data_IF_876434371542
#
_entry.id   IF_876434371542
#
_cell.length_a   1.000
_cell.length_b   1.000
_cell.length_c   1.000
_cell.angle_alpha   90.00
_cell.angle_beta   90.00
_cell.angle_gamma   90.00
#
_symmetry.space_group_name_H-M   'P 1'
#
loop_
_entity.id
_entity.type
_entity.pdbx_description
1 polymer ?
#
# COMPACT_ATOMS: atom_id res chain seq x y z
N UNK A 1 -39.30 -56.21 -16.53
CA UNK A 1 -39.41 -56.30 -15.42
C UNK A 1 -38.38 -55.42 -14.83
N UNK A 2 -38.55 -54.06 -14.29
CA UNK A 2 -37.50 -53.33 -13.41
C UNK A 2 -37.16 -53.88 -12.50
N UNK A 3 -35.93 -53.91 -12.05
CA UNK A 3 -35.19 -54.24 -10.88
C UNK A 3 -35.47 -53.13 -10.11
N UNK A 4 -35.81 -53.59 -8.89
CA UNK A 4 -36.11 -52.48 -7.69
C UNK A 4 -34.99 -52.52 -7.12
N UNK A 5 -33.70 -51.34 -7.02
CA UNK A 5 -32.99 -51.70 -6.07
C UNK A 5 -33.55 -52.40 -4.61
N UNK A 6 -32.67 -53.12 -3.68
CA UNK A 6 -32.80 -53.65 -2.48
C UNK A 6 -32.64 -52.17 -1.86
N UNK A 7 -32.90 -52.61 -0.82
CA UNK A 7 -32.71 -51.30 0.53
C UNK A 7 -31.77 -51.00 0.83
N UNK A 8 -30.94 -52.16 0.80
CA UNK A 8 -29.75 -51.97 1.37
C UNK A 8 -28.39 -51.65 0.16
N UNK A 9 -29.21 -51.25 -0.88
CA UNK A 9 -28.09 -50.37 -2.05
C UNK A 9 -28.71 -49.06 -1.54
N UNK A 10 -29.69 -48.47 -1.23
CA UNK A 10 -29.94 -47.32 -1.21
C UNK A 10 -29.59 -47.00 0.03
N UNK A 11 -29.23 -47.52 1.45
CA UNK A 11 -28.23 -47.20 2.49
C UNK A 11 -26.56 -47.39 2.03
N UNK A 12 -26.23 -48.03 1.62
CA UNK A 12 -25.14 -48.16 0.82
C UNK A 12 -24.85 -46.66 0.30
N UNK A 13 -25.66 -46.17 -0.85
CA UNK A 13 -25.48 -45.20 -1.96
C UNK A 13 -25.19 -43.84 -0.83
N UNK A 14 -26.37 -44.23 0.13
CA UNK A 14 -26.73 -42.44 1.27
C UNK A 14 -25.16 -42.57 1.96
N UNK A 15 -24.88 -43.66 2.62
CA UNK A 15 -23.31 -43.63 3.22
C UNK A 15 -22.42 -43.33 2.67
N UNK A 16 -21.88 -44.27 1.41
CA UNK A 16 -20.74 -43.18 0.48
C UNK A 16 -20.81 -41.73 -0.07
N UNK A 17 -22.50 -40.88 -0.10
CA UNK A 17 -22.68 -39.96 -0.72
C UNK A 17 -22.44 -39.02 0.65
N UNK A 18 -22.74 -39.33 1.88
CA UNK A 18 -22.07 -38.76 3.32
C UNK A 18 -20.98 -38.49 3.23
N UNK A 19 -20.37 -39.61 2.90
CA UNK A 19 -19.07 -39.67 3.28
C UNK A 19 -18.18 -39.15 2.26
N UNK A 20 -18.63 -38.88 1.05
CA UNK A 20 -18.02 -38.11 -0.17
C UNK A 20 -18.13 -36.75 0.17
N UNK A 21 -19.21 -36.12 0.82
CA UNK A 21 -19.44 -35.06 1.01
C UNK A 21 -18.62 -34.62 2.67
N UNK A 22 -18.59 -35.55 3.64
CA UNK A 22 -18.11 -34.97 4.94
C UNK A 22 -16.42 -35.09 4.65
N UNK A 23 -16.05 -36.14 4.02
CA UNK A 23 -14.28 -36.35 4.29
C UNK A 23 -13.78 -35.26 3.65
N UNK A 24 -14.04 -34.63 2.38
CA UNK A 24 -13.65 -33.27 2.03
C UNK A 24 -13.82 -32.29 2.80
N UNK A 25 -14.96 -31.80 3.42
CA UNK A 25 -15.09 -31.03 4.40
C UNK A 25 -14.20 -31.53 5.56
N UNK A 26 -14.00 -32.52 6.40
CA UNK A 26 -13.06 -32.63 7.79
C UNK A 26 -11.70 -32.32 6.79
N UNK A 27 -11.45 -32.86 5.59
CA UNK A 27 -10.42 -32.62 5.80
C UNK A 27 -9.62 -30.91 4.99
N UNK A 28 -10.82 -30.33 4.71
CA UNK A 28 -10.39 -29.29 4.57
C UNK A 28 -10.55 -28.09 5.40
N UNK A 29 -11.77 -28.83 6.74
CA UNK A 29 -11.16 -27.89 7.98
C UNK A 29 -10.54 -28.08 8.74
N UNK A 30 -9.46 -29.10 8.41
CA UNK A 30 -7.80 -29.74 9.16
C UNK A 30 -6.96 -28.82 8.38
N UNK A 31 -6.74 -28.37 7.05
CA UNK A 31 -5.37 -27.49 6.68
C UNK A 31 -5.53 -26.39 7.27
N UNK A 32 -5.58 -25.99 9.18
CA UNK A 32 -4.47 -24.80 9.13
C UNK A 32 -3.38 -24.94 8.81
N UNK A 33 -3.30 -23.96 7.77
CA UNK A 33 -1.39 -23.86 6.99
C UNK A 33 -0.70 -23.01 8.50
N UNK A 34 0.22 -23.69 8.43
CA UNK A 34 0.93 -23.13 9.74
C UNK A 34 1.61 -21.92 9.25
N UNK A 35 1.10 -20.82 9.74
CA UNK A 35 1.38 -19.41 9.24
C UNK A 35 2.89 -19.33 9.53
N UNK A 36 3.35 -19.76 11.02
CA UNK A 36 4.65 -19.72 11.49
C UNK A 36 5.76 -20.61 10.39
N UNK A 37 5.24 -21.59 10.35
CA UNK A 37 6.39 -22.39 9.31
C UNK A 37 6.39 -21.70 7.70
N UNK A 38 4.96 -21.24 7.27
CA UNK A 38 5.23 -20.45 5.95
C UNK A 38 5.91 -19.16 6.31
N UNK A 39 5.53 -18.35 7.33
CA UNK A 39 6.26 -16.83 7.59
C UNK A 39 8.35 -17.65 7.94
N UNK A 40 8.62 -18.31 8.71
CA UNK A 40 9.96 -19.11 9.16
C UNK A 40 10.18 -18.93 7.41
N UNK A 41 9.46 -20.26 7.03
CA UNK A 41 9.85 -20.12 5.84
C UNK A 41 10.48 -19.17 4.32
N UNK A 42 9.34 -18.55 4.35
CA UNK A 42 10.03 -17.10 3.70
C UNK A 42 11.34 -16.13 3.77
N UNK A 43 11.33 -16.09 5.63
CA UNK A 43 12.80 -15.53 5.57
C UNK A 43 13.91 -16.37 5.87
N UNK A 44 13.52 -17.62 5.53
CA UNK A 44 14.61 -18.91 5.15
C UNK A 44 15.33 -18.20 3.68
N UNK A 45 14.14 -18.18 3.17
CA UNK A 45 14.35 -18.03 1.63
C UNK A 45 15.06 -16.56 1.41
N UNK A 46 14.25 -15.73 2.07
CA UNK A 46 15.13 -14.30 1.89
C UNK A 46 16.72 -13.88 2.19
N UNK A 47 17.37 -14.93 3.91
CA UNK A 47 18.03 -14.47 4.26
C UNK A 47 18.83 -15.46 3.49
N UNK A 48 18.77 -17.11 3.23
CA UNK A 48 19.71 -17.29 2.04
C UNK A 48 19.80 -17.12 0.75
N UNK A 49 18.85 -16.21 0.17
CA UNK A 49 18.76 -15.55 -1.34
C UNK A 49 20.32 -14.94 -1.34
N UNK A 50 20.75 -15.45 -2.77
CA UNK A 50 21.83 -14.43 -3.08
C UNK A 50 21.68 -13.86 -4.49
N UNK A 51 21.73 -12.86 -4.74
CA UNK A 51 21.42 -12.12 -5.86
C UNK A 51 22.29 -13.16 -6.81
N UNK A 52 21.21 -13.30 -8.03
CA UNK A 52 21.83 -13.86 -9.17
C UNK A 52 23.24 -12.90 -9.65
N UNK A 53 24.42 -13.36 -10.04
CA UNK A 53 25.29 -12.57 -10.83
C UNK A 53 24.72 -11.33 -11.75
N UNK A 54 24.58 -9.75 -11.31
CA UNK A 54 24.46 -8.94 -11.96
C UNK A 54 25.38 -8.78 -12.98
N UNK A 55 24.85 -7.40 -14.17
CA UNK A 55 26.19 -6.84 -15.05
C UNK A 55 26.54 -5.84 -14.16
N UNK A 56 27.98 -5.51 -14.27
CA UNK A 56 28.74 -4.48 -13.56
C UNK A 56 29.08 -3.32 -14.74
N UNK A 57 28.36 -2.02 -14.44
CA UNK A 57 27.43 -1.29 -13.93
C UNK A 57 26.07 -2.73 -14.10
N UNK A 58 25.51 -2.39 -13.18
CA UNK A 58 23.81 -3.22 -13.18
C UNK A 58 23.05 -2.30 -14.11
N UNK A 59 22.05 -3.02 -14.13
CA UNK A 59 20.78 -2.28 -14.87
C UNK A 59 20.45 -0.85 -14.47
N UNK A 60 20.21 0.15 -15.26
CA UNK A 60 20.09 1.72 -14.87
C UNK A 60 18.12 1.04 -14.79
N UNK A 61 17.86 1.13 -13.43
CA UNK A 61 16.46 1.23 -13.42
C UNK A 61 16.00 2.62 -12.75
N UNK A 62 14.62 2.95 -13.24
CA UNK A 62 14.05 4.08 -12.89
C UNK A 62 12.84 3.49 -12.27
N UNK A 63 12.36 3.97 -10.95
CA UNK A 63 10.63 3.59 -10.51
C UNK A 63 10.01 4.06 -9.83
N UNK A 64 8.95 4.75 -10.41
CA UNK A 64 7.97 5.52 -9.64
C UNK A 64 6.71 5.50 -9.68
N UNK A 65 5.79 6.42 -9.04
CA UNK A 65 5.79 7.25 -8.57
C UNK A 65 5.57 7.25 -6.98
N UNK A 66 5.67 8.19 -6.27
CA UNK A 66 5.53 8.39 -4.60
C UNK A 66 6.27 7.71 -3.87
N UNK A 67 5.77 8.35 -2.30
CA UNK A 67 6.18 7.66 -1.47
C UNK A 67 5.56 8.43 -0.03
N UNK A 68 6.02 7.21 0.87
CA UNK A 68 5.05 7.97 2.35
C UNK A 68 5.77 7.11 3.15
N UNK A 69 4.97 8.17 4.42
CA UNK A 69 5.55 7.51 5.59
C UNK A 69 4.27 6.51 7.18
N UNK A 70 5.04 5.19 6.81
CA UNK A 70 3.47 4.81 7.71
C UNK A 70 4.17 4.84 9.04
N UNK A 71 3.34 5.54 9.88
CA UNK A 71 3.26 5.52 11.42
C UNK A 71 2.08 4.22 11.91
N UNK A 72 2.63 3.17 12.20
CA UNK A 72 2.50 2.20 12.86
C UNK A 72 2.12 1.91 13.88
N UNK A 73 1.11 2.18 14.91
CA UNK A 73 0.97 1.79 16.42
C UNK A 73 -0.42 0.97 16.87
N UNK A 74 -0.20 0.58 18.26
CA UNK A 74 -1.75 0.01 18.62
C UNK A 74 -2.59 1.30 18.25
N UNK A 75 -4.19 0.62 17.82
CA UNK A 75 -5.33 1.37 17.82
C UNK A 75 -5.89 1.95 18.86
N UNK A 76 -5.75 1.07 20.26
CA UNK A 76 -6.64 1.62 21.54
C UNK A 76 -5.68 2.22 21.96
N UNK A 77 -4.50 1.94 22.41
CA UNK A 77 -3.38 2.41 22.71
C UNK A 77 -3.19 3.86 22.37
N UNK A 78 -3.33 4.14 20.98
CA UNK A 78 -3.71 5.44 19.98
C UNK A 78 -4.73 6.56 20.48
N UNK A 79 -6.28 5.48 20.50
CA UNK A 79 -7.36 6.29 20.75
C UNK A 79 -7.19 6.63 22.09
N UNK A 80 -6.72 6.26 23.14
CA UNK A 80 -6.72 6.97 24.64
C UNK A 80 -5.75 7.87 24.52
N UNK A 81 -4.84 7.59 23.78
CA UNK A 81 -3.79 8.88 24.06
C UNK A 81 -4.36 10.17 23.54
N UNK A 82 -5.21 10.31 22.34
CA UNK A 82 -5.85 11.33 22.22
C UNK A 82 -7.01 11.55 22.69
N UNK A 83 -7.43 10.97 24.16
CA UNK A 83 -8.33 11.52 24.78
C UNK A 83 -9.89 10.61 24.81
N UNK A 84 -9.57 9.53 23.69
CA UNK A 84 -10.67 8.50 23.66
C UNK A 84 -10.40 7.13 24.14
N UNK A 85 -11.53 6.97 25.14
CA UNK A 85 -11.45 6.13 26.67
C UNK A 85 -11.98 4.96 25.59
N UNK A 86 -11.41 3.48 26.25
CA UNK A 86 -11.93 2.59 25.57
C UNK A 86 -13.11 1.88 26.29
N UNK A 87 -13.20 2.61 27.37
CA UNK A 87 -14.79 1.81 27.80
C UNK A 87 -15.32 2.98 27.77
N UNK A 88 -15.34 4.37 27.38
CA UNK A 88 -15.60 5.66 27.31
C UNK A 88 -17.18 5.52 26.38
N UNK A 89 -18.54 6.03 26.99
CA UNK A 89 -19.63 6.04 25.84
C UNK A 89 -19.68 7.56 25.73
N UNK A 90 -19.05 8.09 25.33
CA UNK A 90 -18.71 10.00 25.09
C UNK A 90 -19.03 10.03 23.04
N UNK A 91 -18.75 8.94 22.65
CA UNK A 91 -19.47 8.95 21.12
C UNK A 91 -20.49 7.91 20.84
N UNK A 92 -21.34 8.26 20.24
CA UNK A 92 -22.76 7.41 19.66
C UNK A 92 -21.88 6.29 19.22
N UNK A 93 -22.44 4.55 20.09
CA UNK A 93 -22.86 3.30 19.27
C UNK A 93 -23.71 3.31 18.36
N UNK A 94 -23.92 4.30 17.86
CA UNK A 94 -25.42 4.33 16.25
C UNK A 94 -24.39 3.30 15.33
N UNK A 95 -25.07 2.32 15.23
CA UNK A 95 -24.46 1.64 13.94
C UNK A 95 -24.55 2.48 12.44
N UNK A 96 -23.83 3.24 11.71
CA UNK A 96 -24.20 3.94 10.47
C UNK A 96 -24.76 2.97 9.73
N UNK A 97 -26.29 2.91 9.70
CA UNK A 97 -26.86 2.33 8.09
C UNK A 97 -26.50 2.74 6.90
N UNK A 98 -25.05 2.71 6.51
CA UNK A 98 -24.56 2.39 4.92
C UNK A 98 -23.99 1.46 4.44
N UNK A 99 -24.25 1.00 3.68
CA UNK A 99 -23.64 0.09 2.83
C UNK A 99 -22.22 0.40 2.66
N UNK A 100 -21.65 -0.89 2.43
CA UNK A 100 -19.54 -0.94 2.26
C UNK A 100 -19.02 -0.03 1.11
N UNK A 101 -19.80 0.62 0.45
CA UNK A 101 -19.92 1.39 -1.28
C UNK A 101 -20.52 2.66 -1.03
N UNK A 102 -20.52 3.13 0.52
CA UNK A 102 -20.86 4.49 0.61
C UNK A 102 -19.34 5.51 0.75
N UNK A 103 -18.98 6.82 0.22
CA UNK A 103 -17.54 7.22 0.47
C UNK A 103 -18.10 8.15 2.01
N UNK A 104 -17.48 7.64 2.69
CA UNK A 104 -16.94 7.75 4.23
C UNK A 104 -16.33 9.17 4.29
N UNK A 105 -16.95 10.20 4.45
CA UNK A 105 -15.86 11.65 4.97
C UNK A 105 -16.01 11.96 6.39
N UNK A 106 -14.21 11.68 6.64
CA UNK A 106 -13.89 11.87 8.34
C UNK A 106 -13.67 13.25 8.30
N UNK A 107 -14.05 14.00 8.53
CA UNK A 107 -14.19 15.16 9.31
C UNK A 107 -13.79 15.71 10.54
N UNK A 108 -14.27 14.89 11.11
CA UNK A 108 -13.94 15.60 12.63
C UNK A 108 -13.98 13.57 13.81
N UNK A 109 -13.11 14.06 15.25
CA UNK A 109 -12.74 13.03 16.10
C UNK A 109 -13.75 11.74 16.01
N UNK A 110 -15.06 12.01 16.08
CA UNK A 110 -16.04 11.39 16.28
C UNK A 110 -16.10 11.07 15.26
N UNK A 111 -16.48 11.01 13.63
CA UNK A 111 -16.28 10.29 12.46
C UNK A 111 -15.28 9.07 12.81
N UNK A 112 -14.09 9.26 12.91
CA UNK A 112 -13.18 8.46 12.79
C UNK A 112 -13.23 7.53 14.00
N UNK A 113 -13.57 7.74 15.26
CA UNK A 113 -14.18 6.94 15.86
C UNK A 113 -15.68 5.99 16.13
N UNK A 114 -16.31 6.51 15.34
CA UNK A 114 -17.51 5.39 14.86
C UNK A 114 -17.41 5.00 13.25
N UNK A 115 -16.23 4.91 12.75
CA UNK A 115 -16.34 4.19 10.99
C UNK A 115 -15.19 3.46 12.22
N UNK A 116 -14.31 3.94 12.90
CA UNK A 116 -13.29 2.53 13.20
C UNK A 116 -13.66 1.47 14.60
N UNK A 117 -15.00 2.50 15.10
CA UNK A 117 -15.86 1.03 15.82
C UNK A 117 -16.78 0.41 14.58
N UNK A 118 -17.32 0.89 13.68
CA UNK A 118 -17.71 0.04 12.83
C UNK A 118 -17.06 -1.23 11.92
N UNK A 119 -15.57 -0.66 11.90
CA UNK A 119 -14.53 -1.20 11.18
C UNK A 119 -14.12 -2.68 12.17
N UNK A 120 -13.93 -2.28 13.40
CA UNK A 120 -13.68 -3.20 14.78
C UNK A 120 -14.17 -4.15 14.56
N UNK A 121 -15.64 -3.79 15.22
CA UNK A 121 -16.76 -5.04 15.14
C UNK A 121 -16.79 -6.07 13.91
N UNK A 122 -16.60 -4.89 12.64
CA UNK A 122 -16.44 -6.62 11.69
C UNK A 122 -15.25 -7.16 11.55
N UNK A 123 -13.95 -6.39 11.92
CA UNK A 123 -12.91 -7.06 11.96
C UNK A 123 -12.66 -7.02 10.60
N UNK A 124 -12.73 -6.00 9.92
CA UNK A 124 -12.78 -5.28 8.10
C UNK A 124 -11.66 -4.92 8.46
N UNK A 125 -10.82 -4.60 7.17
CA UNK A 125 -9.26 -3.65 6.87
C UNK A 125 -10.45 -2.83 6.38
N UNK A 126 -9.70 -1.48 7.23
CA UNK A 126 -9.98 -0.02 6.23
C UNK A 126 -9.14 0.67 6.00
N UNK A 127 -9.00 1.88 5.09
CA UNK A 127 -8.15 2.46 4.38
C UNK A 127 -9.24 3.77 4.09
N UNK A 128 -9.28 5.20 4.82
CA UNK A 128 -10.08 6.09 5.11
C UNK A 128 -9.19 7.54 5.12
N UNK A 129 -9.88 8.67 4.08
CA UNK A 129 -8.92 9.43 3.87
C UNK A 129 -9.89 11.05 4.52
N UNK A 130 -8.52 11.76 6.17
CA UNK A 130 -8.89 12.44 6.78
C UNK A 130 -9.25 13.74 6.02
N UNK A 131 -10.22 14.54 5.88
CA UNK A 131 -10.88 15.38 5.17
C UNK A 131 -10.06 16.82 5.58
N UNK A 132 -10.30 17.06 7.03
CA UNK A 132 -9.84 17.85 7.92
C UNK A 132 -8.30 18.06 8.25
N UNK A 133 -7.60 18.87 7.55
CA UNK A 133 -6.39 18.84 8.08
C UNK A 133 -5.67 18.99 8.88
N UNK A 134 -6.29 20.30 10.08
CA UNK A 134 -5.97 20.33 10.86
C UNK A 134 -5.73 18.86 12.31
N UNK A 135 -6.95 18.75 11.87
CA UNK A 135 -7.18 16.92 12.98
C UNK A 135 -5.93 16.11 12.39
N UNK A 136 -5.65 15.58 10.75
CA UNK A 136 -4.93 14.92 11.21
C UNK A 136 -3.54 15.39 10.95
N UNK A 137 -2.99 16.44 11.10
CA UNK A 137 -2.08 16.57 11.44
C UNK A 137 -1.85 16.67 13.34
N UNK A 138 -3.49 17.44 14.21
CA UNK A 138 -2.98 16.45 15.23
C UNK A 138 -2.94 15.22 15.71
N UNK A 139 -3.20 14.40 15.17
CA UNK A 139 -3.51 13.33 15.29
C UNK A 139 -1.74 12.52 14.12
N UNK A 140 -1.37 12.65 13.73
CA UNK A 140 0.14 12.52 12.92
C UNK A 140 1.72 13.06 14.24
N UNK A 141 0.73 14.06 14.77
CA UNK A 141 1.69 15.04 15.82
C UNK A 141 1.96 13.85 17.28
N UNK A 142 0.38 13.85 17.60
CA UNK A 142 0.06 12.76 18.73
C UNK A 142 0.95 11.24 18.48
N UNK A 143 0.31 11.11 17.39
CA UNK A 143 1.37 9.33 16.96
C UNK A 143 2.81 9.31 17.08
N UNK A 144 3.61 10.96 16.72
CA UNK A 144 4.83 10.62 16.70
C UNK A 144 5.09 10.82 17.86
N UNK A 145 4.57 11.95 18.81
CA UNK A 145 4.74 12.06 20.39
C UNK A 145 4.97 10.60 21.05
N UNK A 146 3.96 9.94 20.70
CA UNK A 146 3.76 7.88 21.30
C UNK A 146 5.27 7.32 21.03
N UNK A 147 5.85 7.88 19.80
CA UNK A 147 6.79 6.90 19.40
C UNK A 147 7.75 7.59 20.34
N UNK A 148 8.30 8.74 20.60
CA UNK A 148 8.94 8.94 20.94
C UNK A 148 9.25 9.25 22.65
N UNK A 149 8.01 9.02 23.22
CA UNK A 149 7.79 8.55 24.70
C UNK A 149 7.72 7.24 24.97
N UNK A 150 8.38 6.30 24.65
CA UNK A 150 8.34 4.94 25.04
C UNK A 150 7.96 4.49 26.41
N UNK A 151 8.25 4.70 27.25
CA UNK A 151 8.12 4.56 29.16
C UNK A 151 6.72 4.19 28.89
N UNK A 152 5.59 4.65 28.22
CA UNK A 152 3.69 4.26 28.33
C UNK A 152 4.10 2.66 27.35
N UNK A 153 4.01 2.92 26.33
CA UNK A 153 4.37 1.83 25.11
C UNK A 153 4.98 0.77 25.28
N UNK A 154 5.82 0.62 26.21
CA UNK A 154 7.12 -0.30 27.26
C UNK A 154 6.40 -0.88 28.26
N UNK A 155 5.72 -0.27 28.79
CA UNK A 155 5.05 -1.24 30.16
C UNK A 155 3.41 -2.13 29.49
N UNK A 156 3.17 -1.63 28.18
CA UNK A 156 1.92 -2.49 27.30
C UNK A 156 2.47 -3.42 26.94
N UNK A 157 3.77 -3.44 26.16
CA UNK A 157 4.06 -4.01 25.29
C UNK A 157 4.06 -4.07 24.13
N UNK A 158 3.61 -2.86 23.74
CA UNK A 158 3.10 -2.27 22.78
C UNK A 158 3.92 -2.29 21.41
N UNK A 159 3.96 -2.19 20.49
CA UNK A 159 5.16 -1.87 19.54
C UNK A 159 4.54 -0.69 18.58
N UNK A 160 4.96 0.43 18.33
CA UNK A 160 4.91 1.23 17.55
C UNK A 160 6.41 1.29 17.14
N UNK A 161 5.80 1.71 15.07
CA UNK A 161 7.32 1.82 14.53
C UNK A 161 7.02 2.61 13.09
N UNK A 162 8.03 3.55 12.79
CA UNK A 162 7.77 4.61 11.64
C UNK A 162 8.53 3.49 10.72
N UNK A 163 8.16 3.36 8.99
CA UNK A 163 8.64 3.17 8.11
C UNK A 163 8.41 4.01 6.84
N UNK A 164 9.39 3.74 5.76
CA UNK A 164 9.15 4.37 4.47
C UNK A 164 8.24 3.22 3.89
N UNK A 165 7.07 3.83 3.36
CA UNK A 165 5.88 3.28 2.46
C UNK A 165 5.90 3.29 1.26
N UNK A 166 5.23 2.57 0.53
CA UNK A 166 4.90 3.29 -0.51
C UNK A 166 5.30 2.11 -1.80
N UNK A 167 4.90 1.66 -2.93
CA UNK A 167 5.11 0.38 -3.51
C UNK A 167 6.37 1.03 -4.63
N UNK A 168 6.72 2.33 -4.31
CA UNK A 168 7.92 2.56 -5.19
C UNK A 168 9.11 2.69 -4.63
N UNK A 169 9.53 3.08 -3.15
CA UNK A 169 10.06 3.34 -2.22
C UNK A 169 10.69 1.49 -2.09
N UNK A 170 9.71 0.72 -1.86
CA UNK A 170 10.01 -0.39 -1.63
C UNK A 170 10.54 -1.18 -2.93
N UNK A 171 10.00 -1.19 -3.73
CA UNK A 171 10.61 -1.76 -5.29
C UNK A 171 11.66 -1.16 -5.16
N UNK A 172 12.19 0.06 -5.27
CA UNK A 172 13.39 0.88 -5.41
C UNK A 172 14.33 0.31 -4.47
N UNK A 173 14.12 0.14 -3.60
CA UNK A 173 14.79 -0.34 -2.15
C UNK A 173 15.16 -1.98 -2.64
N UNK A 174 14.56 -2.72 -2.80
CA UNK A 174 14.67 -4.20 -3.38
C UNK A 174 15.72 -4.13 -4.57
N UNK A 175 14.95 -3.82 -5.61
CA UNK A 175 16.06 -3.73 -6.96
C UNK A 175 17.13 -3.25 -6.75
N UNK A 176 17.80 -2.23 -5.95
CA UNK A 176 18.87 -1.39 -5.28
C UNK A 176 19.52 -2.74 -4.89
N UNK A 177 19.10 -3.36 -3.80
CA UNK A 177 19.52 -4.98 -3.28
C UNK A 177 20.17 -5.84 -4.11
N UNK A 178 19.07 -5.84 -5.36
CA UNK A 178 19.93 -6.98 -6.44
C UNK A 178 21.04 -6.31 -7.68
N UNK A 179 21.29 -5.19 -7.14
CA UNK A 179 22.37 -4.83 -7.76
C UNK A 179 22.04 -4.08 -8.90
N UNK A 180 20.47 -3.57 -9.38
CA UNK A 180 20.46 -2.42 -9.88
C UNK A 180 21.01 -1.27 -9.72
N UNK A 181 21.04 -0.55 -10.74
CA UNK A 181 21.49 1.29 -10.60
C UNK A 181 20.33 1.65 -10.42
N UNK A 182 19.83 2.32 -9.11
CA UNK A 182 18.58 3.01 -8.78
C UNK A 182 17.93 4.30 -9.00
N UNK A 183 17.43 4.85 -9.52
CA UNK A 183 16.73 6.06 -9.53
C UNK A 183 14.97 6.39 -9.43
N UNK A 184 14.72 6.30 -7.69
CA UNK A 184 13.66 6.53 -7.66
C UNK A 184 13.25 7.71 -7.59
N UNK A 185 12.02 7.97 -8.64
CA UNK A 185 11.15 9.36 -8.79
C UNK A 185 10.06 9.44 -7.52
N UNK A 186 10.49 10.47 -6.96
CA UNK A 186 9.39 10.76 -5.52
C UNK A 186 10.13 12.05 -5.26
N UNK A 187 9.11 12.37 -4.65
CA UNK A 187 9.13 13.82 -3.92
C UNK A 187 8.88 12.90 -2.34
N UNK A 188 9.74 13.51 -2.08
CA UNK A 188 10.23 12.91 -0.43
C UNK A 188 10.47 14.05 0.28
N UNK A 189 10.43 13.84 1.92
CA UNK A 189 10.44 14.52 2.74
C UNK A 189 11.94 14.17 2.96
N UNK A 190 12.99 15.20 4.09
CA UNK A 190 14.58 14.70 4.33
C UNK A 190 14.25 13.80 4.99
N UNK A 191 13.13 13.62 5.56
CA UNK A 191 12.95 11.77 6.77
C UNK A 191 13.33 10.87 5.75
N UNK A 192 12.06 10.84 4.81
CA UNK A 192 11.80 9.15 3.61
C UNK A 192 13.12 9.65 2.73
N UNK A 193 14.06 10.49 2.69
CA UNK A 193 15.02 10.40 1.64
C UNK A 193 16.13 9.71 2.37
N UNK A 194 16.61 10.14 4.04
CA UNK A 194 16.77 9.38 4.93
C UNK A 194 16.94 7.99 4.91
N UNK A 195 15.92 7.18 4.64
CA UNK A 195 15.48 5.91 5.34
C UNK A 195 15.79 5.00 4.09
N UNK A 196 15.69 5.69 2.90
CA UNK A 196 16.53 4.71 1.77
C UNK A 196 17.93 4.47 1.70
N UNK A 197 18.12 3.31 1.31
CA UNK A 197 19.33 2.62 1.02
C UNK A 197 20.54 3.74 0.44
N UNK A 198 21.70 3.93 0.72
CA UNK A 198 22.45 4.94 -0.50
C UNK A 198 22.50 4.72 -1.81
N UNK A 199 22.14 3.62 -2.19
CA UNK A 199 22.76 3.07 -3.15
C UNK A 199 21.48 3.26 -4.13
N UNK A 200 19.81 3.85 -3.66
CA UNK A 200 18.87 4.54 -4.39
C UNK A 200 18.95 5.99 -4.41
N UNK A 201 19.26 6.95 -5.96
CA UNK A 201 18.94 7.84 -6.54
C UNK A 201 17.62 8.60 -6.08
N UNK A 202 17.30 9.24 -5.35
CA UNK A 202 16.11 9.99 -5.55
C UNK A 202 16.57 11.12 -6.57
N UNK A 203 15.15 11.19 -7.33
CA UNK A 203 14.85 12.49 -8.03
C UNK A 203 13.72 13.10 -7.82
N UNK A 204 13.61 13.79 -7.19
CA UNK A 204 12.55 15.12 -6.92
C UNK A 204 12.22 15.90 -7.96
N UNK A 205 10.97 16.74 -8.10
CA UNK A 205 10.68 17.44 -9.08
C UNK A 205 10.97 18.89 -8.23
N UNK A 206 11.64 19.76 -9.71
CA UNK A 206 12.19 20.83 -8.71
C UNK A 206 10.92 21.98 -8.57
N UNK A 207 11.17 23.51 -7.42
CA UNK A 207 10.37 24.00 -7.15
C UNK A 207 9.72 25.06 -7.91
N UNK A 208 10.32 25.14 -9.26
CA UNK A 208 9.77 25.76 -10.25
C UNK A 208 8.37 24.89 -10.73
N UNK A 209 7.77 23.65 -10.41
CA UNK A 209 6.81 23.18 -10.98
C UNK A 209 5.30 23.52 -10.15
N UNK A 210 5.87 24.79 -9.05
CA UNK A 210 4.28 25.59 -8.32
C UNK A 210 4.06 24.63 -7.43
N UNK A 211 4.85 23.12 -7.29
CA UNK A 211 5.19 23.23 -5.99
C UNK A 211 5.91 23.01 -4.61
N UNK A 212 5.85 22.93 -2.91
CA UNK A 212 6.45 23.64 -1.99
C UNK A 212 8.02 23.22 -2.15
N UNK A 213 9.13 23.64 -2.07
CA UNK A 213 10.83 23.36 -2.44
C UNK A 213 10.71 22.25 -1.36
N UNK A 214 9.97 21.93 0.07
CA UNK A 214 10.33 20.67 0.67
C UNK A 214 9.16 20.32 0.46
N UNK A 215 9.01 18.96 -0.16
CA UNK A 215 7.84 18.27 0.02
C UNK A 215 7.53 18.02 1.61
N UNK A 216 5.89 17.80 1.99
CA UNK A 216 5.26 17.65 2.99
C UNK A 216 4.86 15.70 2.78
N UNK A 217 5.63 15.46 4.03
CA UNK A 217 5.06 14.01 3.77
C UNK A 217 4.19 13.55 3.77
N UNK A 218 3.80 12.66 2.55
CA UNK A 218 2.20 11.78 2.67
C UNK A 218 2.43 10.89 3.87
N UNK A 219 1.37 11.05 5.17
CA UNK A 219 1.94 10.43 6.09
C UNK A 219 0.20 9.39 6.64
N UNK A 220 1.25 7.86 6.60
CA UNK A 220 -0.23 7.05 6.70
C UNK A 220 -0.15 6.38 8.29
N UNK A 221 -1.55 6.46 9.05
CA UNK A 221 -1.10 6.14 10.28
C UNK A 221 -2.00 4.73 10.21
N UNK A 222 -1.15 3.53 10.59
CA UNK A 222 -1.66 2.41 10.83
C UNK A 222 -2.07 2.13 12.11
N UNK A 223 -3.36 1.90 12.31
CA UNK A 223 -3.62 1.71 14.04
C UNK A 223 -4.21 0.15 13.91
N UNK A 224 -3.01 -0.49 14.50
CA UNK A 224 -3.48 -2.13 14.13
C UNK A 224 -4.14 -2.97 15.83
N UNK A 225 -4.50 -3.46 15.64
CA UNK A 225 -5.43 -3.99 16.54
C UNK A 225 -5.22 -5.88 17.09
N UNK A 226 -5.47 -6.52 18.19
CA UNK A 226 -5.52 -8.10 18.19
C UNK A 226 -6.57 -8.74 17.92
N UNK A 227 -6.64 -9.98 17.67
CA UNK A 227 -7.89 -10.94 17.86
C UNK A 227 -8.15 -10.94 18.87
N UNK A 228 -9.67 -10.63 19.87
CA UNK A 228 -9.45 -10.60 20.86
C UNK A 228 -9.14 -9.11 21.82
N UNK A 229 -9.05 -7.99 21.48
CA UNK A 229 -9.00 -6.83 22.14
C UNK A 229 -10.26 -6.83 22.48
N UNK A 230 -10.21 -5.89 23.45
CA UNK A 230 -11.41 -5.08 24.04
C UNK A 230 -11.38 -3.47 23.67
N UNK A 231 -12.73 -3.12 22.81
CA UNK A 231 -13.08 -2.12 22.35
C UNK A 231 -14.54 -1.76 22.62
N UNK A 232 -14.60 -0.96 24.01
CA UNK A 232 -16.08 -0.34 24.43
C UNK A 232 -16.61 -2.13 25.26
N UNK A 233 -17.64 -2.05 24.38
CA UNK A 233 -18.31 -3.21 24.57
C UNK A 233 -18.27 -4.97 23.49
N UNK A 234 -17.46 -4.25 22.59
CA UNK A 234 -16.94 -5.16 21.58
C UNK A 234 -15.40 -5.60 21.50
N UNK A 235 -15.58 -7.01 21.13
CA UNK A 235 -14.38 -8.03 21.05
C UNK A 235 -14.22 -8.09 19.41
N UNK A 236 -12.93 -8.06 19.07
CA UNK A 236 -12.16 -8.21 17.65
C UNK A 236 -12.28 -9.59 17.08
N UNK A 237 -12.88 -9.70 16.47
CA UNK A 237 -12.86 -10.94 15.63
C UNK A 237 -11.55 -11.66 14.96
N UNK A 238 -11.11 -10.61 14.97
CA UNK A 238 -9.39 -11.14 14.28
C UNK A 238 -8.51 -10.18 14.47
N UNK A 239 -7.31 -10.35 13.70
CA UNK A 239 -6.44 -9.05 14.39
C UNK A 239 -6.74 -8.26 12.76
N UNK A 240 -7.07 -7.19 12.55
CA UNK A 240 -6.44 -6.24 11.51
C UNK A 240 -5.91 -5.06 11.62
N UNK A 241 -5.84 -4.09 10.92
CA UNK A 241 -5.67 -2.89 11.10
C UNK A 241 -6.19 -1.53 10.09
N UNK A 242 -6.53 -0.25 10.99
CA UNK A 242 -7.66 0.73 10.43
C UNK A 242 -6.64 1.74 10.18
N UNK A 243 -6.63 2.13 8.49
CA UNK A 243 -5.74 2.84 8.33
C UNK A 243 -6.43 4.68 7.74
N UNK A 244 -5.83 5.75 8.39
CA UNK A 244 -6.12 6.90 7.93
C UNK A 244 -4.70 7.70 7.34
N UNK A 245 -5.20 7.95 6.42
CA UNK A 245 -4.61 9.08 5.19
C UNK A 245 -4.79 10.40 5.01
N UNK A 246 -3.99 10.84 4.75
CA UNK A 246 -4.38 12.27 4.08
C UNK A 246 -3.30 12.92 2.89
N UNK A 247 -3.01 12.02 1.88
CA UNK A 247 -2.13 12.04 0.73
C UNK A 247 -2.65 13.06 0.19
N UNK A 248 -1.01 14.07 -0.09
CA UNK A 248 -1.81 15.44 -1.05
C UNK A 248 -0.54 14.81 -2.11
N UNK A 249 0.46 14.68 -2.19
CA UNK A 249 1.67 14.49 -3.51
C UNK A 249 1.54 13.30 -4.12
N UNK A 250 1.26 12.44 -3.56
CA UNK A 250 0.80 11.08 -4.25
C UNK A 250 -0.36 10.70 -5.54
N UNK A 251 -1.65 11.22 -4.73
CA UNK A 251 -2.95 11.33 -5.67
C UNK A 251 -2.49 12.26 -6.75
N UNK A 252 -1.18 13.10 -6.43
CA UNK A 252 -1.69 14.64 -7.39
C UNK A 252 -0.77 14.02 -8.35
N UNK A 253 0.05 12.60 -8.76
CA UNK A 253 1.10 12.30 -9.10
C UNK A 253 2.50 13.40 -9.13
N UNK A 254 2.94 14.41 -7.70
CA UNK A 254 3.46 15.55 -8.00
C UNK A 254 4.69 15.01 -8.43
N UNK A 255 5.81 13.84 -8.74
CA UNK A 255 6.79 13.52 -9.06
C UNK A 255 6.82 13.38 -10.56
N UNK A 256 5.74 13.56 -11.35
CA UNK A 256 5.60 13.72 -12.50
C UNK A 256 5.67 14.76 -13.14
N UNK A 257 6.99 15.94 -13.75
CA UNK A 257 6.69 16.73 -14.44
C UNK A 257 7.58 16.55 -16.05
N UNK A 258 7.32 18.33 -16.45
CA UNK A 258 8.08 18.41 -17.98
C UNK A 258 9.32 18.37 -17.31
N UNK A 259 10.34 17.69 -17.57
CA UNK A 259 11.29 17.38 -18.12
C UNK A 259 12.11 16.34 -17.48
N UNK A 260 11.07 15.36 -16.70
CA UNK A 260 12.03 14.24 -15.82
C UNK A 260 12.75 13.67 -16.67
N UNK A 261 12.75 13.12 -17.59
CA UNK A 261 14.09 12.60 -18.22
C UNK A 261 15.17 13.66 -18.65
N UNK A 262 14.76 14.94 -19.01
CA UNK A 262 16.18 15.51 -18.71
C UNK A 262 17.00 16.01 -17.45
N UNK A 263 16.31 16.14 -16.61
CA UNK A 263 16.49 15.85 -15.44
C UNK A 263 17.59 14.17 -14.79
N UNK A 264 16.78 13.11 -15.23
CA UNK A 264 16.71 11.26 -15.45
C UNK A 264 18.55 11.65 -15.92
N UNK A 265 18.86 12.22 -16.99
CA UNK A 265 19.66 12.28 -17.79
C UNK A 265 21.10 13.14 -17.37
N UNK A 266 20.52 14.49 -16.16
CA UNK A 266 21.99 15.25 -15.98
C UNK A 266 22.15 14.72 -14.60
N UNK A 267 21.16 13.81 -13.63
CA UNK A 267 21.16 13.87 -12.23
C UNK A 267 20.75 12.61 -11.74
N UNK A 268 19.96 11.49 -12.67
CA UNK A 268 19.97 10.09 -12.38
C UNK A 268 21.31 9.49 -12.32
N UNK A 269 21.05 7.97 -11.86
CA UNK A 269 22.06 7.29 -11.98
C UNK A 269 22.39 6.70 -13.25
N UNK A 270 23.80 6.97 -13.37
CA UNK A 270 23.82 6.12 -14.88
C UNK A 270 24.90 5.02 -15.13
N UNK A 271 25.27 4.58 -13.51
CA UNK A 271 26.22 2.95 -13.75
C UNK A 271 27.38 3.67 -14.27
N UNK A 272 27.92 4.93 -13.67
CA UNK A 272 29.35 5.26 -14.08
C UNK A 272 29.84 5.62 -15.57
N UNK A 273 28.26 5.84 -16.13
CA UNK A 273 28.77 6.25 -17.91
C UNK A 273 28.78 7.57 -17.70
N UNK A 274 29.31 8.62 -18.71
CA UNK A 274 29.37 9.62 -19.32
C UNK A 274 28.14 10.40 -19.33
N UNK A 275 27.52 11.53 -18.72
CA UNK A 275 27.36 12.48 -18.98
C UNK A 275 27.35 12.68 -20.78
N UNK A 276 27.04 12.01 -21.84
CA UNK A 276 27.06 13.22 -23.38
C UNK A 276 27.30 11.20 -23.81
N UNK A 277 27.62 10.48 -23.99
CA UNK A 277 28.01 8.70 -23.92
C UNK A 277 26.14 8.85 -25.02
N UNK A 278 26.25 8.91 -25.71
CA UNK A 278 25.34 8.88 -27.22
C UNK A 278 23.85 7.94 -26.93
N UNK A 279 23.45 7.58 -25.87
CA UNK A 279 22.39 6.43 -25.37
C UNK A 279 22.49 6.40 -23.78
N UNK A 280 22.71 6.81 -22.95
CA UNK A 280 22.62 6.61 -21.83
C UNK A 280 21.08 6.78 -21.06
N UNK A 281 20.09 6.23 -21.35
CA UNK A 281 18.96 5.70 -20.86
C UNK A 281 18.68 4.72 -19.86
N UNK A 282 17.38 4.66 -19.43
CA UNK A 282 17.35 3.38 -18.05
C UNK A 282 16.82 2.35 -18.75
N UNK A 283 17.54 1.27 -18.43
CA UNK A 283 17.12 0.13 -19.14
C UNK A 283 15.59 -0.48 -18.81
N UNK A 284 14.98 -0.28 -17.71
CA UNK A 284 14.04 0.00 -16.93
C UNK A 284 13.04 1.07 -16.58
N UNK A 285 12.07 1.53 -16.86
CA UNK A 285 11.10 2.22 -16.19
C UNK A 285 9.94 1.38 -15.14
N UNK A 286 9.72 1.34 -13.67
CA UNK A 286 8.94 0.99 -13.13
C UNK A 286 8.27 1.97 -12.89
N UNK A 287 6.26 1.40 -13.26
CA UNK A 287 5.13 2.34 -12.39
C UNK A 287 4.53 1.62 -11.88
N UNK A 288 4.26 2.70 -10.25
CA UNK A 288 3.82 2.35 -8.96
C UNK A 288 3.13 3.38 -8.97
N UNK A 289 2.43 3.54 -7.48
CA UNK A 289 2.04 4.25 -6.77
C UNK A 289 0.12 4.99 -7.61
N UNK A 290 0.09 4.61 -8.50
CA UNK A 290 -1.23 5.06 -9.25
C UNK A 290 -2.35 4.99 -8.11
N UNK A 291 -2.22 3.46 -7.92
CA UNK A 291 -3.54 3.49 -6.60
C UNK A 291 -3.72 4.72 -6.07
N UNK A 292 -2.70 5.48 -5.30
CA UNK A 292 -3.00 6.82 -4.64
C UNK A 292 -4.43 7.44 -5.41
N UNK A 293 -4.42 7.26 -6.39
CA UNK A 293 -5.37 8.36 -7.16
C UNK A 293 -6.64 8.09 -7.22
N UNK A 294 -6.81 6.52 -6.74
CA UNK A 294 -8.10 6.20 -6.76
C UNK A 294 -9.16 6.34 -5.48
N UNK A 295 -9.83 6.44 -5.37
CA UNK A 295 -10.94 7.39 -4.93
C UNK A 295 -10.52 9.11 -3.76
N UNK A 296 -9.04 9.13 -4.51
CA UNK A 296 -8.58 10.55 -4.16
C UNK A 296 -9.35 11.61 -3.89
N UNK A 297 -9.83 12.30 -2.97
CA UNK A 297 -10.74 13.60 -3.23
C UNK A 297 -9.73 14.75 -3.10
N UNK A 298 -9.75 15.06 -5.01
CA UNK A 298 -8.93 16.01 -5.05
C UNK A 298 -10.07 17.13 -5.53
N UNK A 299 -9.50 18.13 -5.12
CA UNK A 299 -10.82 19.36 -5.85
C UNK A 299 -9.94 20.71 -6.36
N UNK A 300 -10.05 21.04 -7.48
CA UNK A 300 -10.89 19.91 -8.41
C UNK A 300 -10.32 18.67 -9.15
N UNK A 301 -10.96 18.37 -9.74
CA UNK A 301 -10.36 16.62 -10.37
C UNK A 301 -9.46 16.98 -11.29
N UNK A 302 -8.23 16.39 -11.13
CA UNK A 302 -7.03 16.75 -11.89
C UNK A 302 -6.65 15.37 -12.40
N UNK A 303 -7.45 14.24 -11.37
CA UNK A 303 -6.87 12.89 -12.37
C UNK A 303 -6.84 12.36 -14.00
N UNK A 304 -7.73 13.08 -14.21
CA UNK A 304 -7.62 12.86 -16.27
C UNK A 304 -6.50 13.32 -16.24
N UNK A 305 -6.03 15.49 -16.22
CA UNK A 305 -4.85 15.42 -16.61
C UNK A 305 -3.57 14.76 -16.56
N UNK A 306 -3.60 13.79 -15.27
CA UNK A 306 -2.75 13.40 -14.52
C UNK A 306 -2.25 12.15 -15.43
N UNK A 307 -3.39 11.34 -15.76
CA UNK A 307 -3.20 10.28 -16.85
C UNK A 307 -2.76 10.73 -18.30
N UNK A 308 -3.26 12.25 -18.80
CA UNK A 308 -2.82 12.32 -19.80
C UNK A 308 -1.30 12.75 -19.96
N UNK A 309 -1.10 13.52 -18.73
CA UNK A 309 0.08 13.45 -18.55
C UNK A 309 1.54 12.29 -18.44
N UNK A 310 0.80 11.52 -17.89
CA UNK A 310 1.22 10.39 -17.74
C UNK A 310 1.88 9.57 -19.18
N UNK A 311 0.62 9.35 -20.08
CA UNK A 311 0.46 8.90 -21.38
C UNK A 311 1.45 9.60 -22.17
N UNK A 312 1.70 11.12 -22.08
CA UNK A 312 2.57 11.80 -23.01
C UNK A 312 3.61 11.74 -22.43
N UNK A 313 4.27 11.05 -21.24
CA UNK A 313 5.41 11.05 -20.52
C UNK A 313 6.07 9.56 -21.31
N UNK A 314 5.22 8.38 -20.91
CA UNK A 314 5.41 7.10 -21.42
C UNK A 314 5.51 7.01 -23.07
N UNK A 315 4.96 7.63 -24.05
CA UNK A 315 4.72 7.97 -25.11
C UNK A 315 5.23 8.43 -25.84
N UNK A 316 6.03 9.79 -25.46
CA UNK A 316 6.70 10.87 -26.23
C UNK A 316 8.07 10.75 -25.59
N UNK A 317 8.13 10.92 -24.33
CA UNK A 317 9.41 10.89 -23.23
C UNK A 317 10.65 10.10 -23.19
N UNK A 318 9.82 9.26 -22.92
CA UNK A 318 10.46 7.96 -22.66
C UNK A 318 11.15 7.34 -23.59
N UNK A 319 12.82 6.95 -23.68
CA UNK A 319 13.51 6.45 -24.48
C UNK A 319 12.68 5.04 -25.37
N UNK A 320 12.81 4.79 -26.26
CA UNK A 320 11.45 3.74 -26.89
C UNK A 320 12.81 2.18 -26.31
N UNK A 321 13.96 2.02 -26.62
CA UNK A 321 14.48 1.11 -25.55
C UNK A 321 14.26 0.80 -24.49
N UNK A 322 13.39 1.53 -23.63
CA UNK A 322 13.41 1.32 -22.41
C UNK A 322 11.98 0.78 -22.23
N UNK A 323 12.26 -0.28 -21.51
CA UNK A 323 10.86 -1.25 -21.13
C UNK A 323 10.49 -0.81 -20.36
N UNK A 324 8.98 -1.05 -19.83
CA UNK A 324 8.04 -0.54 -19.10
C UNK A 324 7.07 -1.51 -18.54
N UNK A 325 7.26 -1.64 -16.78
CA UNK A 325 6.77 -2.41 -16.04
C UNK A 325 5.83 -1.45 -15.35
N UNK A 326 4.69 -1.73 -15.35
CA UNK A 326 3.29 -1.36 -13.84
C UNK A 326 2.85 -2.39 -13.54
N UNK A 327 3.32 -1.58 -12.01
CA UNK A 327 2.92 -2.45 -10.97
C UNK A 327 1.57 -2.14 -10.36
N UNK A 328 0.00 -3.17 -10.53
CA UNK A 328 -0.81 -2.92 -10.16
C UNK A 328 -1.27 -2.49 -8.70
N UNK A 329 -1.73 -1.97 -8.02
CA UNK A 329 -1.92 -2.41 -6.07
C UNK A 329 -3.62 -2.35 -6.40
N UNK A 330 -4.18 -2.26 -5.52
CA UNK A 330 -5.83 -2.45 -5.17
C UNK A 330 -6.64 -0.89 -5.26
N UNK A 331 -7.56 -1.45 -6.09
CA UNK A 331 -8.14 -0.16 -7.15
C UNK A 331 -9.11 -0.68 -6.74
N UNK A 332 -10.64 0.46 -6.27
CA UNK A 332 -11.90 0.53 -6.10
C UNK A 332 -12.85 0.55 -7.30
N UNK A 333 -12.26 2.68 -7.53
CA UNK A 333 -13.21 2.81 -8.44
C UNK A 333 -12.93 2.24 -10.17
N UNK A 334 -14.23 1.30 -10.34
CA UNK A 334 -14.18 0.15 -11.64
C UNK A 334 -13.71 1.77 -12.93
N UNK A 335 -14.59 2.67 -13.31
CA UNK A 335 -14.07 3.59 -13.89
C UNK A 335 -13.04 4.21 -13.98
N UNK A 336 -12.17 4.49 -13.25
CA UNK A 336 -10.97 4.88 -12.73
C UNK A 336 -10.30 3.90 -13.60
N UNK A 337 -10.42 2.75 -13.03
CA UNK A 337 -8.88 1.51 -13.67
C UNK A 337 -9.22 1.54 -14.73
N UNK A 338 -10.26 1.32 -15.26
CA UNK A 338 -10.36 0.99 -16.95
C UNK A 338 -10.08 2.33 -17.40
N UNK A 339 -10.28 3.81 -17.17
CA UNK A 339 -9.60 4.91 -17.98
C UNK A 339 -8.41 4.74 -17.78
N UNK A 340 -7.52 4.88 -16.65
CA UNK A 340 -6.24 4.22 -16.28
C UNK A 340 -5.67 3.52 -17.32
N UNK A 341 -6.10 2.36 -17.71
CA UNK A 341 -5.47 0.78 -18.27
C UNK A 341 -5.70 1.21 -19.31
N UNK A 342 -6.81 1.74 -20.38
CA UNK A 342 -6.73 2.30 -21.36
C UNK A 342 -5.73 3.37 -22.22
N UNK A 343 -5.25 3.96 -21.02
CA UNK A 343 -4.50 5.37 -21.60
C UNK A 343 -3.04 4.84 -21.12
N UNK A 344 -2.47 3.69 -20.44
CA UNK A 344 -1.07 3.54 -20.10
C UNK A 344 -0.92 2.19 -20.70
N UNK A 345 -1.33 0.80 -20.53
CA UNK A 345 -1.04 -0.02 -21.31
C UNK A 345 -0.15 -0.54 -22.42
N UNK A 346 -1.09 0.68 -23.94
CA UNK A 346 -0.76 0.45 -24.95
C UNK A 346 1.24 0.73 -25.05
N UNK A 347 1.41 1.34 -23.87
CA UNK A 347 3.02 1.57 -24.08
C UNK A 347 3.58 0.59 -22.38
N UNK A 348 2.95 -0.32 -22.18
CA UNK A 348 3.62 -1.25 -21.15
C UNK A 348 4.26 -2.58 -21.55
N UNK A 349 5.35 -2.91 -21.22
CA UNK A 349 6.05 -4.45 -21.56
C UNK A 349 5.59 -5.37 -20.68
N UNK A 350 5.17 -5.21 -20.12
CA UNK A 350 4.83 -6.02 -18.59
C UNK A 350 3.82 -5.55 -17.19
N UNK A 351 2.67 -6.12 -16.77
CA UNK A 351 2.39 -5.67 -15.54
C UNK A 351 2.69 -6.91 -14.47
N UNK A 352 2.29 -6.18 -13.64
CA UNK A 352 2.65 -6.79 -11.91
C UNK A 352 0.71 -6.23 -11.68
N UNK A 353 0.37 -7.89 -10.90
CA UNK A 353 -0.97 -7.60 -10.25
C UNK A 353 -1.13 -8.78 -9.05
N UNK A 354 -1.74 -8.10 -8.15
CA UNK A 354 -2.48 -9.13 -6.92
C UNK A 354 -3.42 -9.93 -7.78
N UNK A 355 -3.87 -11.09 -7.88
CA UNK A 355 -4.97 -12.05 -8.55
C UNK A 355 -6.28 -11.77 -7.53
N UNK A 356 -7.69 -11.26 -7.59
CA UNK A 356 -7.98 -11.78 -6.15
C UNK A 356 -8.34 -13.30 -5.94
N UNK A 357 -7.93 -13.44 -4.65
CA UNK A 357 -8.19 -14.81 -4.36
C UNK A 357 -9.67 -15.07 -4.38
N UNK A 358 -9.94 -16.28 -4.95
CA UNK A 358 -11.66 -16.61 -5.27
C UNK A 358 -12.22 -16.76 -4.36
#
# INVERSE_FOLDING_TARGET
MEHRPSKTSYIVGTCVAIFAIWLPVYLYNHQSVDIEAVVSGLHHLEASYRPFPQPQPGPLVMVGFGGCTDITLNALDFMESIGVSPNGSDFSDSSPQGTHDEVVELNTLEDIVEEFTKMFIAGAAAERYVKNQTLFKFLVDQAIACLENPENYREAATRGFMSLGGNAPVMATRLAKEGAEVTLVARLSAREARALPPSVRVLSAPSNFGLPMTPESDVHLVLEYDRGAVWRNHTAPRSNRYILIRDEENPRLSSLWPGLMSSWEKFGNHGGKKLGDAAAYPDLFVVGGLQTMDNAMISPDIRPQRIDELKRFLSLELPRPTLVHFEMASFVETNFIVNLTRAILPYVDSIGRLLPVP
#
